data_IF_823102235179
#
_entry.id   IF_823102235179
#
_cell.length_a   1.000
_cell.length_b   1.000
_cell.length_c   1.000
_cell.angle_alpha   90.00
_cell.angle_beta   90.00
_cell.angle_gamma   90.00
#
_symmetry.space_group_name_H-M   'P 1'
#
loop_
_entity.id
_entity.type
_entity.pdbx_description
1 polymer ?
#
# COMPACT_ATOMS: atom_id res chain seq x y z
N UNK A 1 36.36 15.09 44.70
CA UNK A 1 36.05 16.17 43.33
C UNK A 1 36.57 15.19 41.81
N UNK A 2 35.75 14.76 41.24
CA UNK A 2 34.32 15.43 40.56
C UNK A 2 34.03 14.07 39.72
N UNK A 3 32.70 13.77 39.56
CA UNK A 3 31.58 12.87 38.54
C UNK A 3 31.42 13.59 37.48
N UNK A 4 32.21 13.81 36.53
CA UNK A 4 31.94 14.10 35.29
C UNK A 4 30.72 13.40 34.55
N UNK A 5 29.62 13.72 35.14
CA UNK A 5 27.96 13.25 34.50
C UNK A 5 27.95 13.42 32.89
N UNK A 6 28.34 12.69 32.11
CA UNK A 6 27.89 12.85 29.84
C UNK A 6 26.50 12.34 30.05
N UNK A 7 25.92 13.12 30.56
CA UNK A 7 24.32 13.16 30.08
C UNK A 7 24.21 14.82 29.93
N UNK A 8 23.52 14.56 28.41
CA UNK A 8 23.04 15.49 27.54
C UNK A 8 23.75 16.07 26.09
N UNK A 9 23.75 15.11 24.92
CA UNK A 9 23.79 15.38 23.37
C UNK A 9 22.82 14.29 22.32
N UNK A 10 22.32 13.21 23.35
CA UNK A 10 22.14 12.16 22.56
C UNK A 10 20.05 12.24 22.70
N UNK A 11 19.77 13.07 23.06
CA UNK A 11 18.58 13.71 23.81
C UNK A 11 17.58 14.35 22.70
N UNK A 12 18.62 15.80 21.97
CA UNK A 12 17.73 16.89 21.61
C UNK A 12 18.09 16.48 19.53
N UNK A 13 17.91 15.27 19.46
CA UNK A 13 18.08 14.89 17.94
C UNK A 13 16.51 14.17 17.41
N UNK A 14 16.17 13.64 18.38
CA UNK A 14 14.57 12.94 18.22
C UNK A 14 13.48 13.41 18.02
N UNK A 15 12.95 15.08 17.95
CA UNK A 15 11.91 15.16 18.16
C UNK A 15 11.93 16.36 16.46
N UNK A 16 11.99 16.34 15.50
CA UNK A 16 11.78 16.61 14.10
C UNK A 16 10.46 15.99 13.33
N UNK A 17 9.62 14.65 14.17
CA UNK A 17 8.83 14.41 13.72
C UNK A 17 7.45 14.95 13.61
N UNK A 18 7.37 15.43 12.95
CA UNK A 18 5.76 15.79 12.79
C UNK A 18 4.67 14.63 12.88
N UNK A 19 3.22 14.66 13.15
CA UNK A 19 2.72 13.58 14.07
C UNK A 19 2.64 12.79 12.55
N UNK A 20 3.08 11.49 13.08
CA UNK A 20 3.85 10.40 12.13
C UNK A 20 1.78 10.16 11.92
N UNK A 21 2.05 9.18 10.85
CA UNK A 21 0.73 8.31 9.80
C UNK A 21 1.18 7.25 10.07
N UNK A 22 0.48 6.28 9.85
CA UNK A 22 0.07 4.82 10.19
C UNK A 22 0.43 3.68 9.35
N UNK A 23 1.16 4.62 8.07
CA UNK A 23 1.84 3.78 6.73
C UNK A 23 3.11 3.25 7.39
N UNK A 24 3.30 1.91 6.29
CA UNK A 24 4.06 1.24 6.72
C UNK A 24 4.60 1.05 4.97
N UNK A 25 6.19 0.72 5.32
CA UNK A 25 6.92 0.81 3.49
C UNK A 25 6.15 -0.40 2.79
N UNK A 26 5.42 -1.68 3.65
CA UNK A 26 4.38 -2.58 2.39
C UNK A 26 3.58 -2.19 1.93
N UNK A 27 2.64 -1.33 2.78
CA UNK A 27 1.84 -0.93 2.16
C UNK A 27 1.65 0.23 1.42
N UNK A 28 3.01 1.13 1.35
CA UNK A 28 3.29 2.56 0.51
C UNK A 28 3.63 1.60 -0.83
N UNK A 29 4.80 0.57 -1.12
CA UNK A 29 4.93 -0.34 -2.08
C UNK A 29 3.70 -0.99 -2.80
N UNK A 30 2.44 -1.13 -2.01
CA UNK A 30 1.11 -1.70 -2.80
C UNK A 30 0.59 -0.80 -3.61
N UNK A 31 0.53 0.84 -2.99
CA UNK A 31 -0.11 1.87 -3.35
C UNK A 31 0.93 2.25 -4.68
N UNK A 32 2.10 2.39 -4.38
CA UNK A 32 3.21 2.47 -5.89
C UNK A 32 2.64 1.62 -7.09
N UNK A 33 2.71 -0.01 -6.67
CA UNK A 33 2.34 -0.64 -7.83
C UNK A 33 0.98 -0.43 -8.30
N UNK A 34 0.26 -0.18 -7.75
CA UNK A 34 -1.10 0.34 -7.92
C UNK A 34 -0.88 1.60 -8.62
N UNK A 35 -0.35 2.52 -8.96
CA UNK A 35 -0.38 3.76 -9.57
C UNK A 35 0.50 3.90 -10.74
N UNK A 36 1.43 3.10 -10.93
CA UNK A 36 2.23 2.29 -12.26
C UNK A 36 0.93 1.22 -12.74
N UNK A 37 0.68 0.36 -12.07
CA UNK A 37 -0.89 -0.04 -13.10
C UNK A 37 -1.49 0.34 -13.64
N UNK A 38 -2.34 1.62 -12.83
CA UNK A 38 -3.08 2.98 -13.14
C UNK A 38 -2.55 2.92 -14.19
N UNK A 39 -1.10 3.96 -14.50
CA UNK A 39 -0.49 4.41 -15.42
C UNK A 39 -0.45 3.81 -16.86
N UNK A 40 -0.22 2.48 -16.78
CA UNK A 40 -0.70 1.39 -17.76
C UNK A 40 -1.76 1.43 -18.08
N UNK A 41 -2.92 1.05 -17.28
CA UNK A 41 -4.28 0.56 -18.11
C UNK A 41 -5.16 1.74 -18.23
N UNK A 42 -5.10 3.32 -17.33
CA UNK A 42 -5.44 4.25 -18.23
C UNK A 42 -4.90 4.32 -18.75
N UNK A 43 -3.85 4.66 -19.65
CA UNK A 43 -3.18 4.83 -21.06
C UNK A 43 -3.86 3.77 -22.22
N UNK A 44 -3.61 2.31 -21.86
CA UNK A 44 -4.09 1.56 -22.85
C UNK A 44 -5.39 1.25 -22.97
N UNK A 45 -6.58 1.80 -22.54
CA UNK A 45 -7.93 1.62 -22.94
C UNK A 45 -9.05 2.64 -22.87
N UNK A 46 -8.46 4.00 -23.27
CA UNK A 46 -8.64 5.14 -22.43
C UNK A 46 -10.21 5.51 -23.24
N UNK A 47 -11.04 5.90 -22.71
CA UNK A 47 -11.99 6.56 -22.02
C UNK A 47 -12.90 5.99 -21.50
N UNK A 48 -13.68 5.00 -20.39
CA UNK A 48 -15.06 4.79 -20.50
C UNK A 48 -16.59 5.31 -19.90
N UNK A 49 -15.78 6.57 -19.92
CA UNK A 49 -17.26 7.68 -19.58
C UNK A 49 -17.40 8.67 -21.14
N UNK A 50 -16.45 8.35 -22.13
CA UNK A 50 -16.75 8.74 -23.45
C UNK A 50 -17.43 7.90 -24.47
N UNK A 51 -18.71 7.60 -24.50
CA UNK A 51 -18.97 6.86 -25.26
C UNK A 51 -18.11 6.93 -26.56
N UNK A 52 -17.73 5.17 -27.26
CA UNK A 52 -17.35 5.13 -28.52
C UNK A 52 -18.05 6.40 -29.64
N UNK A 53 -19.19 6.48 -29.98
CA UNK A 53 -19.61 7.40 -30.42
C UNK A 53 -20.16 8.76 -30.43
N UNK A 54 -19.47 9.29 -28.81
CA UNK A 54 -20.02 10.99 -28.68
C UNK A 54 -18.12 11.45 -28.67
N UNK A 55 -16.99 10.54 -28.77
CA UNK A 55 -15.66 11.11 -28.75
C UNK A 55 -15.51 12.06 -30.10
N UNK A 56 -15.09 13.69 -29.02
CA UNK A 56 -14.97 14.44 -29.96
C UNK A 56 -13.83 13.92 -31.47
N UNK A 57 -14.25 14.37 -32.27
CA UNK A 57 -13.21 13.99 -33.48
C UNK A 57 -12.30 15.41 -33.20
N UNK A 58 -12.51 16.02 -32.33
CA UNK A 58 -12.06 17.62 -32.13
C UNK A 58 -10.40 17.00 -31.39
N UNK A 59 -10.81 16.43 -30.64
CA UNK A 59 -9.81 15.66 -29.39
C UNK A 59 -8.35 15.41 -29.58
N UNK A 60 -7.14 16.01 -29.94
CA UNK A 60 -6.17 16.08 -30.58
C UNK A 60 -5.43 14.20 -30.49
N UNK A 61 -5.50 13.90 -29.38
CA UNK A 61 -5.04 12.55 -29.19
C UNK A 61 -5.56 11.66 -30.00
N UNK A 62 -6.54 12.11 -30.06
CA UNK A 62 -7.18 10.95 -31.63
C UNK A 62 -7.02 10.94 -32.50
N UNK A 63 -6.76 12.26 -33.38
CA UNK A 63 -6.53 13.08 -34.05
C UNK A 63 -4.58 12.39 -34.91
N UNK A 64 -4.46 11.88 -34.10
CA UNK A 64 -2.54 11.35 -33.66
C UNK A 64 -2.40 10.31 -33.64
N UNK A 65 -2.38 9.23 -34.25
CA UNK A 65 -2.00 7.67 -33.72
C UNK A 65 -1.12 7.31 -33.45
N UNK A 66 -0.07 7.97 -34.68
CA UNK A 66 1.71 7.49 -33.95
C UNK A 66 2.25 8.53 -32.84
N UNK A 67 1.51 10.00 -32.71
CA UNK A 67 2.02 10.70 -31.40
C UNK A 67 1.56 9.72 -30.00
N UNK A 68 0.06 9.34 -30.22
CA UNK A 68 -0.72 8.30 -29.36
C UNK A 68 0.75 7.21 -28.46
N UNK A 69 0.58 6.80 -29.53
CA UNK A 69 1.57 5.23 -29.53
C UNK A 69 2.87 5.77 -29.00
N UNK A 70 3.74 6.66 -29.04
CA UNK A 70 4.69 6.83 -28.73
C UNK A 70 4.29 7.85 -27.37
N UNK A 71 3.43 8.08 -26.65
CA UNK A 71 3.28 8.30 -25.32
C UNK A 71 3.14 7.24 -24.48
N UNK A 72 2.01 6.46 -24.97
CA UNK A 72 1.69 5.23 -24.37
C UNK A 72 2.92 4.13 -24.34
N UNK A 73 3.93 4.44 -25.18
CA UNK A 73 5.49 3.73 -25.15
C UNK A 73 6.00 4.17 -24.16
N UNK A 74 5.73 5.83 -23.80
CA UNK A 74 6.83 6.89 -23.11
C UNK A 74 5.98 5.74 -21.07
N UNK A 75 4.57 6.06 -21.15
CA UNK A 75 4.18 5.64 -20.11
C UNK A 75 4.21 4.25 -19.36
N UNK A 76 4.62 3.03 -20.80
CA UNK A 76 4.97 1.92 -20.31
C UNK A 76 6.40 2.03 -19.24
N UNK A 77 7.40 2.81 -20.47
CA UNK A 77 8.93 2.63 -19.88
C UNK A 77 8.84 3.44 -18.69
N UNK A 78 7.65 4.66 -17.79
CA UNK A 78 7.93 4.96 -17.19
C UNK A 78 7.18 4.13 -15.77
N UNK A 79 6.26 3.16 -16.09
CA UNK A 79 5.70 2.02 -15.43
C UNK A 79 6.57 1.50 -14.51
N UNK A 80 7.58 0.88 -15.60
CA UNK A 80 8.48 -0.08 -14.86
C UNK A 80 9.42 0.40 -13.52
N UNK A 81 9.95 2.15 -13.66
CA UNK A 81 10.32 2.25 -12.36
C UNK A 81 9.62 2.60 -11.36
N UNK A 82 8.66 2.99 -11.50
CA UNK A 82 7.92 3.19 -10.40
C UNK A 82 7.43 1.84 -10.24
N UNK A 83 7.12 0.57 -10.64
CA UNK A 83 6.89 -1.40 -10.38
C UNK A 83 7.83 -1.57 -9.73
N UNK A 84 9.44 -0.88 -9.76
CA UNK A 84 10.19 -1.75 -9.45
C UNK A 84 10.95 -0.44 -8.05
N UNK A 85 10.53 0.38 -7.85
CA UNK A 85 10.93 1.33 -6.82
C UNK A 85 12.06 1.72 -6.74
N UNK A 86 12.61 2.29 -8.09
CA UNK A 86 13.99 2.05 -8.65
C UNK A 86 13.84 4.04 -9.63
N UNK A 87 13.98 4.81 -9.57
CA UNK A 87 13.92 6.33 -9.50
C UNK A 87 12.65 6.70 -9.48
N UNK A 88 11.89 5.91 -8.74
CA UNK A 88 10.57 6.35 -8.96
C UNK A 88 9.74 7.11 -8.67
N UNK A 89 10.28 8.55 -7.88
CA UNK A 89 9.90 9.50 -7.89
C UNK A 89 10.25 10.68 -9.35
N UNK A 90 11.53 10.32 -9.56
CA UNK A 90 11.64 10.68 -11.13
C UNK A 90 11.11 10.63 -11.99
N UNK A 91 10.23 8.88 -12.05
CA UNK A 91 9.43 8.22 -12.96
C UNK A 91 8.07 9.22 -13.21
N UNK A 92 7.51 9.26 -11.70
CA UNK A 92 6.44 9.71 -11.26
C UNK A 92 6.45 11.68 -12.12
N UNK A 93 7.40 12.24 -11.73
CA UNK A 93 7.69 13.79 -11.88
C UNK A 93 7.40 13.54 -13.30
N UNK A 94 8.09 12.59 -14.56
CA UNK A 94 7.75 12.96 -15.74
C UNK A 94 6.67 12.34 -16.18
N UNK A 95 6.19 11.36 -15.83
CA UNK A 95 4.73 10.84 -15.95
C UNK A 95 3.74 11.86 -15.53
N UNK A 96 3.80 12.61 -14.56
CA UNK A 96 2.89 13.74 -14.45
C UNK A 96 2.99 15.03 -15.17
N UNK A 97 4.17 15.60 -15.85
CA UNK A 97 4.00 16.63 -17.11
C UNK A 97 3.51 15.93 -18.24
N UNK A 98 3.91 14.22 -18.54
CA UNK A 98 3.53 13.90 -19.72
C UNK A 98 1.71 13.82 -20.16
N UNK A 99 1.47 13.43 -19.04
CA UNK A 99 0.09 13.48 -18.37
C UNK A 99 -0.93 14.52 -17.98
N UNK A 100 -0.25 15.53 -18.56
CA UNK A 100 -0.91 16.71 -18.04
C UNK A 100 -1.34 17.25 -19.62
N UNK A 101 0.08 16.97 -20.57
CA UNK A 101 -0.15 17.19 -22.06
C UNK A 101 -1.32 16.55 -22.74
N UNK A 102 -1.74 15.00 -21.52
CA UNK A 102 -2.86 14.30 -23.30
C UNK A 102 -4.63 14.84 -22.81
N UNK A 103 -5.03 15.20 -21.67
CA UNK A 103 -6.27 15.23 -21.59
C UNK A 103 -6.57 16.61 -20.27
N UNK A 104 -6.87 16.94 -19.94
CA UNK A 104 -8.10 17.92 -18.91
C UNK A 104 -9.15 16.97 -18.50
N UNK A 105 -9.45 15.78 -18.47
CA UNK A 105 -10.80 14.74 -18.27
C UNK A 105 -11.20 14.69 -16.97
N UNK A 106 -11.62 14.50 -15.46
CA UNK A 106 -11.42 13.92 -14.38
C UNK A 106 -10.58 13.06 -14.04
N UNK A 107 -10.58 12.29 -14.76
CA UNK A 107 -9.50 11.12 -14.57
C UNK A 107 -8.31 11.06 -15.13
N UNK A 108 -8.12 11.65 -15.84
CA UNK A 108 -6.19 12.68 -16.05
C UNK A 108 -5.89 12.95 -14.78
N UNK A 109 -6.82 14.04 -14.54
CA UNK A 109 -6.55 15.09 -13.78
C UNK A 109 -6.41 14.17 -12.30
N UNK A 110 -7.04 13.35 -12.07
CA UNK A 110 -6.45 12.40 -10.76
C UNK A 110 -5.44 11.72 -11.13
N UNK A 111 -5.23 11.27 -12.07
CA UNK A 111 -4.18 10.31 -12.06
C UNK A 111 -2.56 11.20 -12.12
N UNK A 112 -2.80 12.54 -12.72
CA UNK A 112 -2.14 13.56 -12.78
C UNK A 112 -1.68 13.72 -11.28
N UNK A 113 -2.49 14.39 -10.26
CA UNK A 113 -2.42 14.44 -8.60
C UNK A 113 -1.88 13.73 -7.95
N UNK A 114 -1.77 12.01 -8.30
CA UNK A 114 -1.09 11.41 -7.83
C UNK A 114 -0.36 10.75 -8.12
N UNK A 115 0.60 10.64 -9.11
CA UNK A 115 1.73 10.85 -9.71
C UNK A 115 2.47 11.93 -9.11
N UNK A 116 2.03 13.36 -9.24
CA UNK A 116 2.64 14.56 -8.29
C UNK A 116 2.71 14.38 -6.79
N UNK A 117 1.81 14.02 -6.15
CA UNK A 117 1.86 13.34 -4.82
C UNK A 117 2.83 12.40 -4.53
N UNK A 118 2.89 11.01 -5.28
CA UNK A 118 4.20 10.08 -5.41
C UNK A 118 5.73 10.84 -6.17
N UNK A 119 5.61 11.70 -6.53
CA UNK A 119 7.27 12.75 -6.84
C UNK A 119 7.55 13.20 -5.86
N UNK A 120 6.81 13.43 -4.50
CA UNK A 120 7.20 14.49 -3.60
C UNK A 120 7.32 13.38 -2.44
N UNK A 121 6.44 12.01 -2.28
CA UNK A 121 7.19 11.24 -1.19
C UNK A 121 8.40 10.60 -1.27
N UNK A 122 9.10 9.88 -0.03
CA UNK A 122 10.27 10.24 0.06
C UNK A 122 10.49 8.63 -0.27
N UNK A 123 11.39 8.53 -1.05
CA UNK A 123 11.81 6.96 -1.39
C UNK A 123 12.29 6.20 -0.93
N UNK A 124 12.38 4.83 -1.25
CA UNK A 124 12.76 3.71 -0.58
C UNK A 124 11.65 2.73 0.45
N UNK A 125 10.74 2.76 -0.09
CA UNK A 125 9.36 1.82 0.85
C UNK A 125 10.00 0.33 0.40
N UNK A 126 9.96 -0.77 1.45
CA UNK A 126 9.72 -2.14 1.52
C UNK A 126 9.34 -2.71 0.68
N UNK A 127 10.50 -3.51 0.12
CA UNK A 127 9.92 -4.16 -1.45
C UNK A 127 10.50 -3.77 -2.47
N UNK A 128 11.00 -2.38 -2.76
CA UNK A 128 11.52 -1.73 -3.75
C UNK A 128 13.12 -2.28 -4.04
N UNK A 129 13.52 -1.91 -4.91
CA UNK A 129 15.01 -2.38 -5.84
C UNK A 129 15.74 -1.15 -4.64
N UNK A 130 15.13 -0.27 -4.12
CA UNK A 130 15.76 0.91 -3.24
C UNK A 130 16.03 0.67 -2.07
N UNK A 131 15.17 -0.44 -1.34
CA UNK A 131 15.46 -0.93 0.10
C UNK A 131 16.47 -2.67 -0.10
N UNK A 132 16.52 -2.89 -1.48
CA UNK A 132 17.56 -4.05 -1.26
C UNK A 132 18.92 -4.17 -0.19
N UNK A 133 18.37 -5.06 0.54
CA UNK A 133 20.05 -5.52 1.18
C UNK A 133 20.00 -4.70 2.60
N UNK A 134 18.74 -4.06 2.95
CA UNK A 134 18.49 -3.20 4.31
C UNK A 134 18.17 -4.52 5.22
N UNK A 135 18.60 -4.24 6.25
CA UNK A 135 18.69 -5.35 7.60
C UNK A 135 17.50 -4.99 8.07
N UNK A 136 17.08 -3.47 7.56
CA UNK A 136 16.01 -3.19 8.63
C UNK A 136 14.47 -2.75 7.89
N UNK A 137 13.45 -3.70 7.84
CA UNK A 137 12.47 -4.00 7.36
C UNK A 137 11.52 -2.83 7.33
N UNK A 138 11.12 -2.44 8.81
CA UNK A 138 10.70 -1.58 9.60
C UNK A 138 11.19 0.02 9.02
N UNK A 139 12.23 -0.27 8.49
CA UNK A 139 12.93 0.59 7.48
C UNK A 139 12.78 2.00 7.55
N UNK A 140 12.84 2.74 8.84
CA UNK A 140 12.95 4.40 8.81
C UNK A 140 12.02 5.35 8.07
N UNK A 141 11.24 4.58 7.16
CA UNK A 141 11.01 4.47 6.14
C UNK A 141 9.39 5.35 6.63
N UNK A 142 8.73 6.87 6.15
CA UNK A 142 7.11 6.67 7.06
C UNK A 142 6.84 7.80 6.00
N UNK A 143 5.67 8.12 5.50
CA UNK A 143 4.99 8.88 5.11
C UNK A 143 4.44 10.57 5.05
N UNK A 144 5.16 11.42 4.95
CA UNK A 144 4.65 12.75 5.51
C UNK A 144 3.32 13.18 5.07
N UNK A 145 3.09 13.20 6.69
CA UNK A 145 1.44 13.47 6.41
C UNK A 145 0.84 14.78 5.18
N UNK A 146 1.48 15.32 5.03
CA UNK A 146 1.13 16.39 4.47
C UNK A 146 0.97 16.11 2.70
N UNK A 147 1.49 15.18 2.14
CA UNK A 147 1.98 14.39 0.98
C UNK A 147 0.27 14.25 0.24
N UNK A 148 0.01 13.33 1.28
CA UNK A 148 -1.64 12.92 1.37
C UNK A 148 -2.38 13.59 1.47
N UNK A 149 -2.51 14.54 1.87
CA UNK A 149 -3.69 15.71 2.16
C UNK A 149 -3.77 16.60 1.07
N UNK A 150 -2.43 16.77 0.21
CA UNK A 150 -2.36 17.69 -1.10
C UNK A 150 -2.83 17.02 -1.79
N UNK A 151 -2.85 15.59 -2.42
CA UNK A 151 -3.50 14.66 -3.08
C UNK A 151 -4.27 14.74 -3.38
N UNK A 152 -5.45 14.17 -1.92
CA UNK A 152 -6.69 14.21 -1.25
C UNK A 152 -7.23 15.12 -1.97
N UNK A 153 -6.59 16.67 -1.60
CA UNK A 153 -7.13 17.54 -1.68
C UNK A 153 -7.43 18.19 -2.94
N UNK A 154 -6.15 18.40 -3.31
CA UNK A 154 -6.08 18.30 -5.24
C UNK A 154 -7.30 17.49 -5.81
N UNK A 155 -7.49 16.38 -5.64
CA UNK A 155 -8.73 15.43 -5.95
C UNK A 155 -9.76 16.19 -5.95
N UNK A 156 -10.15 16.36 -4.47
CA UNK A 156 -11.52 16.49 -4.25
C UNK A 156 -11.44 17.91 -4.80
N UNK A 157 -11.17 18.91 -5.16
CA UNK A 157 -11.16 20.25 -6.01
C UNK A 157 -11.49 19.89 -6.59
N UNK A 158 -11.01 19.16 -7.66
CA UNK A 158 -10.99 18.84 -9.28
C UNK A 158 -12.70 17.79 -9.32
N UNK A 159 -13.21 17.23 -8.52
CA UNK A 159 -14.42 16.41 -8.43
C UNK A 159 -15.56 17.37 -8.63
N UNK A 160 -15.21 18.51 -7.73
CA UNK A 160 -15.88 19.16 -7.45
C UNK A 160 -16.00 20.60 -8.83
N UNK A 161 -15.24 20.80 -9.18
CA UNK A 161 -15.34 21.21 -11.12
C UNK A 161 -15.58 20.80 -11.49
N UNK A 162 -15.60 19.25 -11.69
CA UNK A 162 -16.38 18.74 -13.29
C UNK A 162 -18.15 19.12 -13.54
N UNK A 163 -18.70 19.47 -12.39
CA UNK A 163 -20.36 20.02 -12.13
C UNK A 163 -20.29 21.20 -12.65
N UNK A 164 -18.76 21.89 -12.10
CA UNK A 164 -19.47 23.77 -12.49
C UNK A 164 -18.33 24.04 -13.71
N UNK A 165 -17.64 23.32 -14.62
CA UNK A 165 -17.61 23.84 -15.89
C UNK A 165 -18.77 23.20 -17.04
N UNK A 166 -19.32 22.81 -16.51
CA UNK A 166 -20.93 23.25 -17.08
C UNK A 166 -22.19 24.38 -16.57
N UNK A 167 -21.59 25.24 -16.08
CA UNK A 167 -21.90 26.29 -15.99
C UNK A 167 -22.20 27.22 -17.44
N UNK A 168 -22.73 27.55 -17.98
CA UNK A 168 -23.25 28.53 -18.75
C UNK A 168 -22.58 29.88 -18.12
N UNK A 169 -22.53 30.91 -19.24
CA UNK A 169 -22.12 32.01 -19.68
C UNK A 169 -20.82 32.52 -18.99
N UNK A 170 -19.36 31.97 -19.23
CA UNK A 170 -18.61 32.36 -19.49
C UNK A 170 -17.47 32.67 -18.75
N UNK A 171 -18.23 33.27 -16.81
CA UNK A 171 -17.23 33.47 -15.91
C UNK A 171 -17.05 31.97 -15.02
N UNK A 172 -15.59 31.39 -15.43
CA UNK A 172 -15.20 30.63 -13.91
C UNK A 172 -14.81 31.41 -13.42
N UNK A 173 -15.09 31.31 -11.92
CA UNK A 173 -15.36 32.09 -11.03
C UNK A 173 -13.97 32.16 -10.59
N UNK A 174 -12.41 32.61 -11.27
CA UNK A 174 -11.30 32.51 -10.02
C UNK A 174 -11.44 32.89 -8.62
N UNK A 175 -12.45 33.34 -8.34
CA UNK A 175 -12.47 33.89 -6.56
C UNK A 175 -12.64 32.36 -5.57
N UNK A 176 -13.67 31.79 -6.56
CA UNK A 176 -13.54 30.44 -5.49
C UNK A 176 -12.46 29.54 -5.45
N UNK A 177 -11.69 29.59 -6.37
CA UNK A 177 -10.59 28.94 -6.04
C UNK A 177 -9.18 29.24 -5.63
N UNK A 178 -9.56 30.83 -5.47
CA UNK A 178 -8.45 31.70 -4.60
C UNK A 178 -8.66 31.80 -3.00
N UNK A 179 -10.42 31.56 -2.65
CA UNK A 179 -11.17 31.37 -1.53
C UNK A 179 -10.91 30.45 -0.44
N UNK A 180 -11.00 29.31 -1.94
CA UNK A 180 -10.84 28.00 -1.38
C UNK A 180 -9.14 27.87 -1.01
N UNK A 181 -7.92 27.97 -1.38
CA UNK A 181 -6.95 27.63 -1.28
C UNK A 181 -6.24 28.00 0.36
N UNK A 182 -6.69 28.86 1.03
CA UNK A 182 -6.39 29.06 2.54
C UNK A 182 -6.92 28.32 3.51
N UNK A 183 -8.39 27.98 3.21
CA UNK A 183 -8.95 27.19 4.15
C UNK A 183 -8.42 25.81 3.95
N UNK A 184 -8.09 25.22 2.77
CA UNK A 184 -7.48 24.15 2.72
C UNK A 184 -6.31 24.18 3.03
N UNK A 185 -4.81 25.06 3.13
CA UNK A 185 -4.31 24.93 3.50
C UNK A 185 -3.58 24.81 5.12
N UNK A 186 -4.87 25.26 5.51
CA UNK A 186 -5.06 24.90 7.35
C UNK A 186 -5.80 23.60 7.29
N UNK A 187 -6.84 23.25 6.40
CA UNK A 187 -6.95 21.93 6.53
C UNK A 187 -6.30 20.74 6.24
N UNK A 188 -5.28 21.34 5.88
CA UNK A 188 -4.09 20.32 5.03
C UNK A 188 -3.13 19.83 6.59
N UNK A 189 -2.82 20.90 7.50
CA UNK A 189 -2.52 21.26 8.60
C UNK A 189 -3.09 20.18 10.02
N UNK A 190 -4.13 19.97 9.94
CA UNK A 190 -4.68 19.52 11.14
C UNK A 190 -5.48 18.24 11.24
N UNK A 191 -4.68 17.43 11.88
CA UNK A 191 -4.87 15.83 12.23
C UNK A 191 -6.00 15.18 12.06
N UNK A 192 -7.32 15.99 12.36
CA UNK A 192 -8.51 16.01 12.77
C UNK A 192 -9.19 15.90 11.62
N UNK A 193 -9.15 17.36 10.97
CA UNK A 193 -9.49 17.48 9.58
C UNK A 193 -8.83 16.50 8.30
N UNK A 194 -7.98 15.80 8.35
CA UNK A 194 -7.94 15.15 7.39
C UNK A 194 -8.53 13.73 7.75
N UNK A 195 -8.96 13.37 8.96
CA UNK A 195 -8.92 11.85 9.33
C UNK A 195 -11.14 12.54 8.87
N UNK A 196 -11.96 13.38 9.29
CA UNK A 196 -13.02 13.79 8.74
C UNK A 196 -13.37 14.07 7.72
N UNK A 197 -12.33 14.36 6.74
CA UNK A 197 -12.39 14.54 5.39
C UNK A 197 -12.39 13.02 4.41
N UNK A 198 -11.36 12.47 5.10
CA UNK A 198 -10.66 10.87 4.49
C UNK A 198 -11.87 10.07 4.56
N UNK A 199 -13.11 10.10 5.57
CA UNK A 199 -13.57 8.98 6.12
C UNK A 199 -15.06 9.15 4.93
N UNK A 200 -15.99 10.46 4.72
CA UNK A 200 -16.81 10.81 3.29
C UNK A 200 -15.91 9.95 1.66
N UNK A 201 -14.54 10.83 1.73
CA UNK A 201 -14.31 10.35 1.06
C UNK A 201 -13.82 8.58 0.55
N UNK A 202 -13.66 8.10 1.69
CA UNK A 202 -13.69 6.82 1.46
C UNK A 202 -14.44 5.84 1.00
N UNK A 203 -16.11 6.56 2.00
CA UNK A 203 -17.04 5.76 1.68
C UNK A 203 -17.67 6.20 0.39
N UNK A 204 -17.11 7.40 -0.38
CA UNK A 204 -17.78 7.54 -1.53
C UNK A 204 -16.89 6.39 -2.77
N UNK A 205 -15.78 6.79 -2.58
CA UNK A 205 -14.53 5.80 -3.08
C UNK A 205 -15.27 4.25 -3.26
N UNK A 206 -15.42 3.61 -1.67
CA UNK A 206 -16.26 1.87 -1.44
C UNK A 206 -17.27 2.00 -1.95
N UNK A 207 -18.19 2.63 -2.44
CA UNK A 207 -19.74 2.97 -2.91
C UNK A 207 -19.43 2.83 -4.79
N UNK A 208 -18.28 3.71 -5.15
CA UNK A 208 -18.34 3.32 -6.33
C UNK A 208 -17.57 1.81 -6.62
N UNK A 209 -17.04 1.33 -5.43
CA UNK A 209 -16.19 -0.02 -6.06
C UNK A 209 -17.50 -1.07 -5.59
N UNK A 210 -18.46 -1.08 -5.11
CA UNK A 210 -19.44 -1.75 -5.08
C UNK A 210 -20.01 -1.36 -6.51
N UNK A 211 -21.05 -0.14 -6.81
CA UNK A 211 -21.43 -0.11 -7.85
C UNK A 211 -20.95 -0.65 -9.08
N UNK A 212 -19.54 -0.31 -9.26
CA UNK A 212 -19.16 -1.09 -10.32
C UNK A 212 -19.01 -2.64 -10.09
N UNK A 213 -18.88 -3.64 -9.24
CA UNK A 213 -18.92 -4.60 -8.70
C UNK A 213 -20.05 -5.22 -9.26
N UNK A 214 -20.66 -4.83 -8.31
CA UNK A 214 -22.46 -4.89 -8.78
C UNK A 214 -23.21 -4.99 -10.69
N UNK A 215 -22.47 -4.12 -10.82
CA UNK A 215 -22.41 -3.75 -12.38
C UNK A 215 -21.76 -5.29 -13.57
N UNK A 216 -21.02 -5.31 -12.76
CA UNK A 216 -19.75 -6.82 -13.49
C UNK A 216 -20.35 -8.17 -13.03
N UNK A 217 -21.02 -7.68 -12.18
CA UNK A 217 -22.24 -9.09 -11.83
C UNK A 217 -23.65 -9.51 -12.37
N UNK A 218 -24.21 -8.54 -12.83
CA UNK A 218 -25.17 -8.18 -13.65
C UNK A 218 -25.44 -8.45 -14.89
N UNK A 219 -24.49 -7.83 -15.70
CA UNK A 219 -24.91 -7.56 -17.37
C UNK A 219 -23.38 -8.56 -17.82
N UNK A 220 -24.59 -9.35 -18.79
CA UNK A 220 -24.10 -10.23 -19.79
C UNK A 220 -23.45 -9.70 -21.02
N UNK A 221 -23.09 -8.44 -20.98
CA UNK A 221 -22.41 -7.47 -22.58
C UNK A 221 -21.20 -6.11 -21.62
N UNK A 222 -21.50 -5.99 -20.28
CA UNK A 222 -20.70 -4.63 -20.35
C UNK A 222 -19.18 -4.64 -20.08
N UNK A 223 -18.67 -4.29 -21.03
CA UNK A 223 -17.07 -3.69 -20.11
C UNK A 223 -16.97 -3.39 -18.79
N UNK A 224 -16.39 -4.06 -18.11
CA UNK A 224 -16.02 -3.75 -16.81
C UNK A 224 -15.32 -2.84 -17.02
N UNK A 225 -15.29 -1.62 -16.42
CA UNK A 225 -14.38 -0.23 -16.44
C UNK A 225 -12.99 -0.44 -15.26
N UNK A 226 -12.17 -1.75 -15.70
CA UNK A 226 -10.89 -2.18 -14.94
C UNK A 226 -10.09 -0.87 -14.63
N UNK A 227 -9.82 0.22 -15.92
CA UNK A 227 -8.62 1.07 -15.12
C UNK A 227 -9.07 2.05 -14.34
N UNK A 228 -10.14 2.47 -14.16
CA UNK A 228 -11.11 3.01 -12.86
C UNK A 228 -11.14 3.06 -11.71
N UNK A 229 -11.81 1.14 -11.74
CA UNK A 229 -11.48 0.39 -10.43
C UNK A 229 -10.00 0.54 -10.04
N UNK A 230 -8.86 0.31 -11.07
CA UNK A 230 -7.54 0.52 -10.90
C UNK A 230 -7.47 1.59 -9.66
N UNK A 231 -7.82 3.05 -11.25
CA UNK A 231 -7.07 4.34 -10.32
C UNK A 231 -8.18 4.32 -9.22
N UNK A 232 -9.23 4.39 -8.74
CA UNK A 232 -9.84 4.54 -7.54
C UNK A 232 -9.49 3.46 -6.61
N UNK A 233 -8.97 2.65 -6.78
CA UNK A 233 -8.01 1.82 -5.63
C UNK A 233 -6.59 2.55 -5.25
N UNK A 234 -6.10 3.07 -6.09
CA UNK A 234 -5.03 3.53 -6.00
C UNK A 234 -5.14 4.96 -5.05
N UNK A 235 -6.13 5.82 -5.73
CA UNK A 235 -6.83 6.89 -4.77
C UNK A 235 -7.35 6.70 -3.47
N UNK A 236 -8.36 5.15 -3.08
CA UNK A 236 -8.48 5.17 -1.87
C UNK A 236 -7.27 4.98 -1.03
N UNK A 237 -6.08 4.23 -2.11
CA UNK A 237 -4.88 3.84 -0.75
C UNK A 237 -4.27 4.81 -0.82
N UNK A 238 -4.10 6.10 -1.43
CA UNK A 238 -4.05 7.56 -1.56
C UNK A 238 -4.57 7.89 0.05
N UNK A 239 -5.52 8.13 -0.15
CA UNK A 239 -6.15 8.83 1.29
C UNK A 239 -6.31 8.07 2.33
N UNK A 240 -6.12 6.87 2.22
CA UNK A 240 -6.25 5.85 3.42
C UNK A 240 -5.27 5.90 4.07
N UNK A 241 -5.72 6.26 5.59
CA UNK A 241 -5.53 6.93 6.98
C UNK A 241 -5.22 5.37 7.74
N UNK A 242 -4.37 4.31 7.63
CA UNK A 242 -4.20 2.71 8.14
C UNK A 242 -4.27 2.93 9.88
N UNK A 243 -4.31 4.22 10.88
CA UNK A 243 -4.85 4.01 12.02
C UNK A 243 -6.25 3.97 12.03
N UNK A 244 -7.18 4.12 11.02
CA UNK A 244 -8.70 4.32 11.31
C UNK A 244 -9.01 2.32 11.02
N UNK A 245 -8.14 1.15 10.81
CA UNK A 245 -8.46 0.24 11.00
C UNK A 245 -7.30 -0.43 12.43
N UNK A 246 -7.42 -0.24 12.97
CA UNK A 246 -6.55 -1.03 14.21
C UNK A 246 -5.99 -2.67 14.02
N UNK A 247 -5.23 -2.83 14.29
CA UNK A 247 -4.85 -4.57 14.31
C UNK A 247 -5.74 -4.92 15.40
N UNK A 248 -6.28 -6.40 14.91
CA UNK A 248 -7.18 -7.20 16.39
C UNK A 248 -5.81 -7.91 17.04
N UNK A 249 -4.81 -7.32 17.96
CA UNK A 249 -3.38 -8.15 18.39
C UNK A 249 -4.42 -8.16 20.75
N UNK A 250 -3.89 -9.20 20.83
CA UNK A 250 -3.85 -9.53 22.32
C UNK A 250 -3.30 -8.75 23.19
N UNK A 251 -3.36 -9.23 24.43
CA UNK A 251 -2.81 -8.52 25.57
C UNK A 251 -1.09 -8.69 25.25
N UNK A 252 -0.81 -10.20 25.17
CA UNK A 252 0.45 -10.22 25.40
C UNK A 252 0.75 -10.84 23.89
N UNK A 253 2.24 -10.78 23.49
CA UNK A 253 2.95 -11.31 22.35
C UNK A 253 2.35 -12.19 22.06
N UNK A 254 2.06 -12.48 20.75
CA UNK A 254 2.15 -14.01 19.91
C UNK A 254 3.13 -14.18 19.61
N UNK A 255 4.03 -15.90 19.25
CA UNK A 255 4.85 -15.99 18.55
C UNK A 255 4.83 -16.57 17.65
N UNK A 256 5.10 -16.43 16.51
CA UNK A 256 5.44 -16.71 14.74
C UNK A 256 6.41 -17.97 15.06
N UNK A 257 6.35 -19.48 14.47
CA UNK A 257 7.05 -20.19 14.50
C UNK A 257 7.74 -19.79 13.11
N UNK A 258 8.47 -20.14 12.09
CA UNK A 258 8.95 -20.49 10.99
C UNK A 258 10.05 -21.64 10.76
N UNK A 259 9.89 -22.17 9.24
CA UNK A 259 11.19 -23.06 8.66
C UNK A 259 12.15 -22.29 8.67
N UNK A 260 13.48 -22.32 9.03
CA UNK A 260 14.45 -21.74 9.21
C UNK A 260 15.31 -21.90 7.33
N UNK A 261 14.82 -23.39 7.05
CA UNK A 261 15.24 -23.78 5.74
C UNK A 261 14.46 -23.29 4.38
N UNK A 262 13.66 -22.49 4.90
CA UNK A 262 12.40 -21.91 3.94
C UNK A 262 12.64 -20.26 3.55
N UNK A 263 12.47 -20.21 2.45
CA UNK A 263 13.18 -18.60 1.66
C UNK A 263 11.81 -18.14 1.81
N UNK A 264 10.48 -18.63 1.89
CA UNK A 264 9.26 -18.11 1.69
C UNK A 264 8.77 -17.68 3.30
N UNK A 265 9.51 -18.59 4.33
CA UNK A 265 8.99 -18.52 5.17
C UNK A 265 9.96 -17.34 5.95
N UNK A 266 11.38 -16.63 5.60
CA UNK A 266 12.44 -15.86 6.16
C UNK A 266 11.83 -14.45 5.47
N UNK A 267 10.97 -14.65 4.02
CA UNK A 267 10.36 -13.20 3.68
C UNK A 267 9.39 -13.06 4.13
N UNK A 268 8.80 -13.69 4.94
CA UNK A 268 7.14 -13.33 5.54
C UNK A 268 7.95 -12.99 7.28
N UNK A 269 8.76 -13.46 7.51
CA UNK A 269 9.36 -12.98 8.99
C UNK A 269 9.84 -11.72 8.60
N UNK A 270 10.71 -11.36 7.70
CA UNK A 270 10.82 -9.95 7.25
C UNK A 270 9.52 -8.95 6.91
N UNK A 271 8.67 -9.58 6.27
CA UNK A 271 7.33 -8.51 6.14
C UNK A 271 6.71 -8.33 7.09
N UNK A 272 5.95 -9.63 8.71
CA UNK A 272 6.09 -9.03 9.65
C UNK A 272 7.00 -7.85 10.21
N UNK A 273 7.93 -8.19 10.85
CA UNK A 273 9.23 -6.97 10.81
C UNK A 273 8.73 -5.68 10.63
N UNK A 274 8.61 -5.49 8.92
CA UNK A 274 8.18 -4.37 8.25
C UNK A 274 7.44 -3.69 9.14
N UNK A 275 6.37 -4.70 9.13
CA UNK A 275 4.88 -4.10 9.07
C UNK A 275 4.34 -4.11 10.86
N UNK A 276 4.74 -5.16 11.55
CA UNK A 276 4.33 -4.74 12.99
C UNK A 276 5.01 -3.52 13.60
N UNK A 277 4.79 -2.58 13.26
CA UNK A 277 4.43 -1.26 14.26
C UNK A 277 5.12 -1.73 15.90
N UNK A 278 4.42 -2.40 16.20
CA UNK A 278 4.11 -2.16 17.83
C UNK A 278 4.75 -3.23 18.45
N UNK A 279 5.61 -4.27 17.43
CA UNK A 279 6.61 -5.26 17.97
C UNK A 279 5.08 -6.55 18.91
N UNK A 280 4.37 -6.60 18.17
CA UNK A 280 3.36 -7.49 19.11
C UNK A 280 4.21 -9.54 18.65
N UNK A 281 4.61 -9.47 17.91
CA UNK A 281 5.06 -10.67 17.19
C UNK A 281 6.54 -11.03 17.94
N UNK A 282 6.79 -12.22 18.11
CA UNK A 282 7.96 -12.52 18.44
C UNK A 282 7.81 -14.08 17.72
N UNK A 283 9.49 -14.17 17.18
CA UNK A 283 10.00 -14.54 16.32
C UNK A 283 10.64 -15.79 16.61
N UNK A 284 10.11 -17.52 16.51
CA UNK A 284 11.39 -18.95 16.84
C UNK A 284 11.28 -19.65 15.52
N UNK A 285 12.21 -20.37 15.36
CA UNK A 285 12.63 -21.36 14.36
C UNK A 285 11.87 -22.53 14.54
N UNK A 286 11.17 -22.79 13.77
CA UNK A 286 10.98 -24.71 13.84
C UNK A 286 11.96 -26.00 14.89
N UNK A 287 12.96 -25.44 13.97
CA UNK A 287 14.09 -26.26 15.05
C UNK A 287 14.59 -25.51 15.88
N UNK A 288 13.93 -24.36 16.43
CA UNK A 288 14.77 -24.17 18.10
C UNK A 288 14.14 -24.96 19.30
N UNK A 289 15.08 -24.98 20.50
CA UNK A 289 14.59 -25.08 21.40
C UNK A 289 13.45 -24.84 22.37
N UNK A 290 13.57 -23.39 21.89
CA UNK A 290 11.98 -22.85 22.33
C UNK A 290 10.44 -23.33 21.34
N UNK A 291 10.53 -23.74 20.31
CA UNK A 291 9.56 -24.58 19.90
C UNK A 291 9.78 -25.69 20.46
N UNK A 292 10.30 -26.86 20.60
CA UNK A 292 10.75 -28.33 21.29
C UNK A 292 10.13 -28.38 22.41
N UNK A 293 10.18 -27.24 23.77
CA UNK A 293 9.90 -26.87 25.29
C UNK A 293 8.14 -26.41 25.12
N UNK A 294 8.20 -25.50 24.17
CA UNK A 294 6.50 -25.05 24.03
C UNK A 294 5.42 -25.71 23.25
N UNK A 295 5.68 -26.41 22.70
CA UNK A 295 5.05 -27.23 21.34
C UNK A 295 5.06 -28.77 21.90
N UNK A 296 3.77 -29.38 22.34
CA UNK A 296 3.56 -30.87 22.50
C UNK A 296 4.43 -31.70 21.45
N UNK A 297 4.96 -33.11 21.42
CA UNK A 297 5.14 -33.50 19.88
C UNK A 297 3.90 -33.95 19.95
N UNK A 298 3.06 -34.36 20.28
CA UNK A 298 1.73 -34.62 19.53
C UNK A 298 0.47 -33.49 19.30
N UNK A 299 1.22 -32.18 19.49
CA UNK A 299 0.41 -31.03 18.51
C UNK A 299 1.62 -31.07 17.17
N UNK A 300 2.81 -31.41 17.54
CA UNK A 300 3.27 -30.87 16.36
C UNK A 300 3.18 -32.03 15.26
N UNK A 301 2.68 -33.26 15.50
CA UNK A 301 2.50 -34.60 14.18
C UNK A 301 1.34 -33.99 13.39
N UNK A 302 0.52 -32.78 13.64
CA UNK A 302 -0.65 -32.36 13.32
C UNK A 302 0.16 -30.73 12.21
N UNK A 303 1.00 -30.77 12.53
CA UNK A 303 1.90 -29.29 12.26
C UNK A 303 2.17 -29.16 10.74
N UNK A 304 2.23 -28.23 10.13
CA UNK A 304 2.65 -28.12 8.55
C UNK A 304 4.04 -27.32 8.82
N UNK A 305 5.36 -27.95 8.08
CA UNK A 305 6.54 -26.93 8.09
C UNK A 305 6.72 -25.95 7.54
N UNK A 306 5.88 -25.16 7.75
CA UNK A 306 5.74 -23.41 7.55
C UNK A 306 5.33 -22.40 8.74
N UNK A 307 5.30 -21.64 8.15
CA UNK A 307 4.67 -20.54 9.29
C UNK A 307 3.41 -20.90 10.30
N UNK A 308 3.79 -20.71 11.44
CA UNK A 308 2.72 -21.53 12.48
C UNK A 308 2.77 -20.32 13.17
N UNK A 309 1.83 -20.02 14.10
CA UNK A 309 1.38 -19.11 15.21
C UNK A 309 0.64 -19.48 15.86
N UNK A 310 1.48 -19.40 17.53
CA UNK A 310 0.65 -19.54 18.60
C UNK A 310 0.37 -18.34 18.76
N UNK A 311 -1.19 -18.13 19.46
CA UNK A 311 -2.21 -17.10 19.95
C UNK A 311 -1.63 -16.84 21.38
N UNK A 312 -2.12 -15.82 21.89
CA UNK A 312 -2.17 -15.24 23.21
C UNK A 312 -2.83 -16.20 24.08
N UNK A 313 -3.91 -17.02 23.72
CA UNK A 313 -4.90 -17.90 24.15
C UNK A 313 -4.13 -19.40 24.23
N UNK A 314 -3.19 -19.63 23.76
CA UNK A 314 -2.60 -20.93 23.99
C UNK A 314 -2.47 -21.32 22.62
N UNK A 315 -3.39 -20.95 21.27
CA UNK A 315 -3.84 -21.52 19.98
C UNK A 315 -2.56 -21.89 19.42
N UNK A 316 -2.53 -22.53 18.66
CA UNK A 316 -2.11 -23.28 17.11
C UNK A 316 -2.83 -23.13 16.11
N UNK A 317 -2.28 -21.29 15.35
CA UNK A 317 -3.30 -21.69 14.16
C UNK A 317 -1.80 -21.78 12.51
N UNK A 318 -2.34 -22.08 11.76
CA UNK A 318 -1.41 -22.94 10.80
C UNK A 318 -1.86 -22.53 9.20
N UNK A 319 -1.01 -22.56 8.09
CA UNK A 319 -1.86 -22.44 6.68
C UNK A 319 -2.49 -21.01 6.74
N UNK A 320 -3.63 -21.05 5.81
CA UNK A 320 -4.42 -20.01 5.48
C UNK A 320 -4.73 -19.19 6.80
N UNK A 321 -5.34 -20.14 7.78
CA UNK A 321 -5.48 -19.89 9.19
C UNK A 321 -4.67 -18.56 9.71
N UNK A 322 -3.47 -19.13 10.10
CA UNK A 322 -2.48 -18.28 10.59
C UNK A 322 -2.22 -17.03 9.51
N UNK A 323 -2.34 -17.48 8.08
CA UNK A 323 -2.02 -15.98 7.25
C UNK A 323 -2.90 -15.08 7.69
N UNK A 324 -4.42 -15.50 7.56
CA UNK A 324 -5.64 -14.17 8.07
C UNK A 324 -5.45 -13.80 9.37
N UNK A 325 -5.20 -14.64 10.36
CA UNK A 325 -4.73 -13.89 11.77
C UNK A 325 -3.63 -13.37 12.12
N UNK A 326 -2.71 -13.24 11.18
CA UNK A 326 -1.24 -11.95 11.31
C UNK A 326 -1.87 -11.27 10.32
N UNK A 327 -2.71 -11.46 8.71
CA UNK A 327 -3.45 -9.93 8.41
C UNK A 327 -4.06 -9.02 9.26
N UNK A 328 -4.99 -9.59 10.09
CA UNK A 328 -5.69 -9.13 11.28
C UNK A 328 -4.82 -8.52 12.40
N UNK A 329 -4.29 -8.86 13.01
CA UNK A 329 -3.33 -8.49 13.67
C UNK A 329 -1.87 -7.21 13.27
N UNK A 330 -1.68 -7.12 12.30
CA UNK A 330 -1.26 -5.82 11.67
C UNK A 330 -2.19 -4.95 11.29
N UNK A 331 -3.04 -4.90 10.64
CA UNK A 331 -4.04 -3.55 10.70
C UNK A 331 -4.25 -2.88 9.42
N UNK A 332 -4.27 -1.36 9.57
CA UNK A 332 -4.63 -1.21 8.13
C UNK A 332 -5.19 -1.61 7.02
N UNK A 333 -4.36 -1.81 6.40
CA UNK A 333 -4.77 -2.51 4.62
C UNK A 333 -4.19 -3.64 4.81
N UNK A 334 -3.73 -4.35 5.78
CA UNK A 334 -3.41 -5.92 5.80
C UNK A 334 -5.12 -6.53 6.23
N UNK A 335 -5.00 -5.90 7.53
CA UNK A 335 -6.63 -6.29 8.04
C UNK A 335 -7.77 -6.35 7.16
N UNK A 336 -8.19 -5.39 6.28
CA UNK A 336 -8.73 -5.35 4.71
C UNK A 336 -8.69 -6.41 3.95
N UNK A 337 -7.29 -6.69 3.67
CA UNK A 337 -6.84 -7.87 2.68
C UNK A 337 -7.26 -9.42 3.53
N UNK A 338 -6.84 -9.75 4.44
CA UNK A 338 -7.05 -10.31 5.59
C UNK A 338 -8.72 -10.49 5.66
N UNK A 339 -9.29 -9.69 5.33
CA UNK A 339 -11.09 -10.19 5.10
C UNK A 339 -11.61 -10.56 4.30
N UNK A 340 -11.01 -10.00 3.15
CA UNK A 340 -11.18 -10.77 2.19
C UNK A 340 -10.95 -12.13 1.84
N UNK A 341 -9.64 -12.47 2.56
CA UNK A 341 -9.23 -14.00 2.34
C UNK A 341 -9.60 -14.69 3.61
N UNK A 342 -10.55 -14.09 4.46
CA UNK A 342 -11.26 -14.79 5.46
C UNK A 342 -12.78 -15.09 4.95
N UNK A 343 -13.31 -14.47 4.19
CA UNK A 343 -14.18 -14.28 3.38
C UNK A 343 -14.46 -15.63 2.29
N UNK A 344 -13.33 -16.21 1.59
CA UNK A 344 -13.24 -17.24 1.05
C UNK A 344 -13.08 -18.65 1.44
N UNK A 345 -13.97 -19.55 1.50
CA UNK A 345 -14.32 -20.72 2.07
C UNK A 345 -12.87 -21.11 2.63
N UNK A 346 -13.12 -21.54 3.99
CA UNK A 346 -12.01 -22.68 4.24
C UNK A 346 -10.71 -23.55 3.29
N UNK A 347 -12.02 -24.06 2.82
CA UNK A 347 -10.97 -25.48 1.70
C UNK A 347 -10.31 -25.24 0.80
N UNK A 348 -10.87 -23.78 0.04
CA UNK A 348 -10.65 -23.13 -1.06
C UNK A 348 -9.23 -22.12 -0.85
N UNK A 349 -9.24 -21.61 0.26
CA UNK A 349 -8.01 -20.91 0.56
C UNK A 349 -7.02 -21.75 1.44
N UNK A 350 -7.15 -22.86 2.30
CA UNK A 350 -6.22 -24.04 2.44
C UNK A 350 -5.74 -24.71 1.09
N UNK A 351 -6.23 -25.18 0.00
CA UNK A 351 -5.81 -25.36 -1.58
C UNK A 351 -4.98 -24.46 -2.01
N UNK A 352 -5.34 -23.29 -2.46
CA UNK A 352 -4.54 -22.08 -2.49
C UNK A 352 -3.29 -22.04 -1.76
N UNK A 353 -3.36 -22.52 -0.95
CA UNK A 353 -1.76 -22.50 0.51
C UNK A 353 -1.33 -23.63 0.04
N UNK A 354 -1.80 -24.44 -0.22
CA UNK A 354 -1.08 -25.78 -0.38
C UNK A 354 -0.27 -25.39 -1.84
N UNK A 355 -1.15 -25.61 -2.95
CA UNK A 355 -0.02 -25.06 -4.11
C UNK A 355 1.35 -24.31 -3.71
N UNK A 356 1.30 -23.01 -2.82
CA UNK A 356 1.89 -22.03 -2.71
C UNK A 356 3.24 -22.84 -1.80
N UNK A 357 2.30 -23.60 -0.81
CA UNK A 357 3.58 -24.66 -0.28
C UNK A 357 4.75 -25.58 -1.01
N UNK A 358 3.93 -26.65 -1.63
CA UNK A 358 4.65 -26.77 -2.60
C UNK A 358 5.85 -26.16 -3.31
N UNK A 359 5.46 -24.99 -4.21
CA UNK A 359 5.69 -24.69 -4.66
C UNK A 359 7.46 -23.85 -4.16
N UNK A 360 6.86 -23.80 -2.75
CA UNK A 360 8.20 -23.06 -2.21
C UNK A 360 9.28 -22.86 -2.17
N UNK A 361 10.04 -24.01 -1.97
CA UNK A 361 11.44 -24.59 -1.66
C UNK A 361 11.66 -24.26 -3.10
N UNK A 362 11.15 -24.81 -4.10
CA UNK A 362 10.96 -23.97 -5.44
C UNK A 362 11.21 -22.75 -5.99
N UNK A 363 10.51 -22.01 -5.80
CA UNK A 363 10.50 -20.59 -6.18
C UNK A 363 11.44 -19.78 -4.77
N UNK A 364 11.57 -20.18 -3.93
CA UNK A 364 12.05 -19.34 -2.95
C UNK A 364 12.96 -20.05 -1.91
N UNK A 365 14.36 -20.11 -2.77
CA UNK A 365 15.44 -20.49 -2.16
C UNK A 365 15.90 -19.82 -0.75
N UNK A 366 16.45 -20.39 -0.05
CA UNK A 366 17.14 -20.12 1.25
C UNK A 366 17.77 -19.07 1.08
N UNK A 367 18.19 -17.99 1.49
CA UNK A 367 19.22 -17.23 1.66
C UNK A 367 20.48 -17.44 0.96
N UNK A 368 21.81 -17.69 0.76
CA UNK A 368 22.84 -18.32 0.58
C UNK A 368 24.13 -17.41 0.66
N UNK A 369 24.39 -17.33 1.77
CA UNK A 369 24.75 -16.67 2.63
C UNK A 369 25.32 -16.54 4.46
N UNK A 370 26.26 -15.75 4.85
CA UNK A 370 26.37 -15.97 6.31
C UNK A 370 24.80 -14.97 7.40
N UNK A 371 24.73 -15.53 8.03
CA UNK A 371 22.79 -14.94 8.75
C UNK A 371 23.64 -13.34 8.90
N UNK A 372 23.04 -12.60 7.84
CA UNK A 372 22.83 -11.51 8.13
C UNK A 372 22.92 -10.84 9.44
N UNK A 373 23.60 -9.92 10.17
CA UNK A 373 23.70 -9.97 11.71
C UNK A 373 22.75 -8.93 11.81
N UNK A 374 21.50 -9.53 12.48
CA UNK A 374 20.41 -8.86 12.78
C UNK A 374 20.69 -7.40 13.67
N UNK A 375 20.48 -6.46 13.67
CA UNK A 375 20.56 -5.19 14.67
C UNK A 375 19.84 -5.85 15.99
N UNK A 376 20.45 -5.36 17.10
CA UNK A 376 20.16 -5.97 18.28
C UNK A 376 18.57 -5.43 18.95
N UNK A 377 18.25 -4.28 18.21
CA UNK A 377 16.74 -4.16 18.92
C UNK A 377 15.82 -5.24 18.03
N UNK A 378 16.18 -5.43 16.86
CA UNK A 378 15.30 -6.60 15.88
C UNK A 378 15.58 -7.90 16.64
N UNK A 379 16.77 -7.87 17.13
CA UNK A 379 17.19 -9.36 17.67
C UNK A 379 16.35 -9.88 19.05
N UNK A 380 15.85 -8.87 19.86
CA UNK A 380 15.09 -8.89 21.24
C UNK A 380 13.59 -9.42 20.63
N UNK A 381 13.41 -9.60 19.27
CA UNK A 381 12.29 -10.09 19.18
C UNK A 381 12.24 -12.13 18.60
N UNK A 382 13.48 -12.26 18.44
CA UNK A 382 13.63 -13.84 18.12
C UNK A 382 13.58 -14.27 19.90
N UNK A 383 12.91 -15.77 19.82
CA UNK A 383 13.76 -16.50 20.52
C UNK A 383 14.27 -17.73 20.06
N UNK A 384 15.73 -17.34 20.33
CA UNK A 384 16.28 -18.79 19.66
C UNK A 384 17.86 -18.11 19.47
#
# INVERSE_FOLDING_TARGET
MSRIRSRGVSALLVDQDGPENGWTGGQYSLYRVLLAVALVAVTAGIDPMVDPWDRPESHWWYAYPEVREGFQLAFVCLAIPLLLGWFDRVAAAIACVLTTCVSMDPFWVLLVNLLFAHAFTDSRPYGSIGAWGRIDPGGGWRRTRNNTAVAAFMTVRLLWLGPLSKVHDGNVELLAVFMAVPVIVVLSKSTLSQRVLAVPLLVICLVGWVGSAVSAFGVRESEVPVPELILLGALTLAIFDPALIPGRRGRHPEIVYYDGDCGLCHRTVRFLLAEDLHAHFRFAALQSDHFAEHVTEAEREGLADSVIVRTADGRLLQRSSAVVHLLFALGGLWRVLGSVLWCIPRPLRDFGYDVIARARKRLFQAPQGLCPLIPAELGARFLG
#
